data_IF_220167134469
#
_entry.id   IF_220167134469
#
_cell.length_a   1.000
_cell.length_b   1.000
_cell.length_c   1.000
_cell.angle_alpha   90.00
_cell.angle_beta   90.00
_cell.angle_gamma   90.00
#
_symmetry.space_group_name_H-M   'P 1'
#
loop_
_entity.id
_entity.type
_entity.pdbx_description
1 polymer ?
#
# COMPACT_ATOMS: atom_id res chain seq x y z
N UNK A 1 -98.24 -70.85 43.46
CA UNK A 1 -97.12 -71.50 42.92
C UNK A 1 -96.32 -70.65 41.76
N UNK A 2 -95.20 -70.26 42.34
CA UNK A 2 -94.25 -68.86 42.04
C UNK A 2 -92.75 -69.12 42.46
N UNK A 3 -91.57 -69.85 42.59
CA UNK A 3 -90.68 -70.23 43.09
C UNK A 3 -89.74 -69.07 42.62
N UNK A 4 -89.20 -68.31 43.35
CA UNK A 4 -89.08 -67.14 42.39
C UNK A 4 -86.65 -68.06 42.82
N UNK A 5 -86.27 -68.31 41.69
CA UNK A 5 -85.03 -68.88 42.03
C UNK A 5 -83.96 -68.06 42.47
N UNK A 6 -83.27 -67.07 43.32
CA UNK A 6 -82.60 -66.53 44.16
C UNK A 6 -81.49 -67.46 43.41
N UNK A 7 -81.03 -66.76 42.61
CA UNK A 7 -79.62 -66.60 41.55
C UNK A 7 -78.97 -66.22 43.04
N UNK A 8 -78.08 -66.76 44.11
CA UNK A 8 -76.93 -66.25 44.37
C UNK A 8 -76.00 -65.93 43.23
N UNK A 9 -75.50 -64.50 43.08
CA UNK A 9 -73.97 -64.63 42.44
C UNK A 9 -73.22 -65.19 42.68
N UNK A 10 -72.50 -66.22 42.03
CA UNK A 10 -71.51 -67.42 41.76
C UNK A 10 -70.23 -66.29 42.45
N UNK A 11 -70.04 -66.18 43.67
CA UNK A 11 -68.96 -65.37 44.01
C UNK A 11 -67.78 -65.54 43.78
N UNK A 12 -67.44 -66.81 42.77
CA UNK A 12 -66.51 -67.51 42.36
C UNK A 12 -65.73 -66.32 41.31
N UNK A 13 -66.80 -66.32 40.30
CA UNK A 13 -66.81 -65.43 39.18
C UNK A 13 -65.84 -64.04 39.49
N UNK A 14 -66.72 -63.06 40.28
CA UNK A 14 -66.56 -61.81 40.53
C UNK A 14 -65.10 -61.62 41.06
N UNK A 15 -64.29 -62.50 42.08
CA UNK A 15 -63.19 -62.90 42.48
C UNK A 15 -62.49 -62.94 41.40
N UNK A 16 -62.66 -63.79 40.88
CA UNK A 16 -61.58 -63.94 39.06
C UNK A 16 -61.64 -62.64 38.57
N UNK A 17 -62.53 -62.03 38.07
CA UNK A 17 -62.89 -60.61 37.30
C UNK A 17 -62.08 -59.52 38.09
N UNK A 18 -62.30 -59.28 39.79
CA UNK A 18 -61.58 -58.43 40.49
C UNK A 18 -59.80 -58.89 40.20
N UNK A 19 -59.33 -59.75 40.51
CA UNK A 19 -57.91 -60.55 40.79
C UNK A 19 -57.84 -60.34 38.92
N UNK A 20 -58.70 -60.87 38.06
CA UNK A 20 -57.69 -60.13 36.40
C UNK A 20 -57.64 -58.99 36.17
N UNK A 21 -58.60 -57.65 36.40
CA UNK A 21 -58.53 -56.65 36.83
C UNK A 21 -57.36 -56.09 37.11
N UNK A 22 -56.98 -56.24 38.50
CA UNK A 22 -55.95 -56.25 39.54
C UNK A 22 -54.50 -56.38 38.67
N UNK A 23 -54.33 -57.90 38.50
CA UNK A 23 -53.25 -58.54 37.39
C UNK A 23 -52.99 -57.48 36.41
N UNK A 24 -54.28 -57.39 35.55
CA UNK A 24 -54.02 -56.36 34.54
C UNK A 24 -53.52 -54.56 34.84
N UNK A 25 -53.65 -54.07 35.63
CA UNK A 25 -53.44 -53.22 36.52
C UNK A 25 -51.98 -52.85 36.80
N UNK A 26 -51.67 -53.74 37.51
CA UNK A 26 -50.29 -53.95 38.18
C UNK A 26 -49.64 -54.66 36.65
N UNK A 27 -49.86 -55.29 36.03
CA UNK A 27 -49.18 -55.36 34.82
C UNK A 27 -49.02 -54.28 33.66
N UNK A 28 -49.64 -53.55 33.46
CA UNK A 28 -49.30 -51.99 32.86
C UNK A 28 -48.70 -50.91 33.56
N UNK A 29 -49.00 -51.47 34.94
CA UNK A 29 -47.59 -50.28 35.87
C UNK A 29 -46.17 -50.55 35.67
N UNK A 30 -45.98 -51.97 35.56
CA UNK A 30 -44.75 -52.24 35.16
C UNK A 30 -44.36 -52.27 34.44
N UNK A 31 -45.36 -52.59 32.94
CA UNK A 31 -45.00 -51.91 31.12
C UNK A 31 -44.16 -50.35 31.20
N UNK A 32 -45.28 -49.53 31.90
CA UNK A 32 -44.93 -48.24 32.38
C UNK A 32 -44.06 -47.71 32.77
N UNK A 33 -43.51 -48.71 34.45
CA UNK A 33 -42.24 -48.40 34.74
C UNK A 33 -41.03 -49.27 33.93
N UNK A 34 -41.34 -49.90 33.32
CA UNK A 34 -40.07 -50.08 32.31
C UNK A 34 -39.96 -49.60 30.97
N UNK A 35 -40.18 -49.08 30.47
CA UNK A 35 -40.12 -47.56 29.91
C UNK A 35 -39.53 -46.81 30.05
N UNK A 36 -40.35 -46.26 31.32
CA UNK A 36 -39.62 -45.07 32.22
C UNK A 36 -38.23 -45.17 31.81
N UNK A 37 -37.89 -46.38 32.73
CA UNK A 37 -36.17 -46.51 33.25
C UNK A 37 -35.75 -46.86 32.06
N UNK A 38 -36.29 -47.27 31.02
CA UNK A 38 -35.64 -47.27 29.28
C UNK A 38 -35.34 -46.01 29.02
N UNK A 39 -36.85 -45.00 28.73
CA UNK A 39 -36.22 -43.63 28.86
C UNK A 39 -35.15 -42.85 29.73
N UNK A 40 -35.32 -43.18 30.96
CA UNK A 40 -34.37 -42.65 31.83
C UNK A 40 -32.50 -43.13 31.14
N UNK A 41 -32.49 -44.21 31.50
CA UNK A 41 -31.13 -45.49 31.07
C UNK A 41 -30.75 -44.20 29.40
N UNK A 42 -31.71 -43.74 28.21
CA UNK A 42 -31.12 -43.24 27.45
C UNK A 42 -30.93 -41.49 27.62
N UNK A 43 -31.59 -41.28 28.09
CA UNK A 43 -31.41 -40.07 28.44
C UNK A 43 -29.61 -39.74 29.36
N UNK A 44 -29.63 -41.00 29.97
CA UNK A 44 -28.44 -40.65 30.95
C UNK A 44 -27.55 -41.07 29.74
N UNK A 45 -27.68 -41.89 29.28
CA UNK A 45 -26.53 -42.20 27.27
C UNK A 45 -26.28 -40.98 26.67
N UNK A 46 -27.22 -40.38 26.74
CA UNK A 46 -27.34 -38.77 26.00
C UNK A 46 -26.46 -37.81 26.59
N UNK A 47 -26.77 -37.51 28.12
CA UNK A 47 -26.03 -36.87 28.80
C UNK A 47 -24.39 -36.93 29.25
N UNK A 48 -23.99 -38.44 29.21
CA UNK A 48 -22.87 -38.75 28.73
C UNK A 48 -22.03 -38.32 27.95
N UNK A 49 -22.60 -38.37 26.60
CA UNK A 49 -22.15 -38.38 24.91
C UNK A 49 -22.19 -37.08 24.85
N UNK A 50 -23.19 -35.89 25.56
CA UNK A 50 -23.01 -34.63 25.62
C UNK A 50 -21.57 -34.43 26.39
N UNK A 51 -21.57 -34.91 27.57
CA UNK A 51 -20.52 -34.33 28.44
C UNK A 51 -18.97 -34.62 27.55
N UNK A 52 -19.10 -35.76 27.21
CA UNK A 52 -17.37 -36.25 26.19
C UNK A 52 -16.92 -35.29 25.04
N UNK A 53 -18.23 -35.18 24.64
CA UNK A 53 -18.30 -33.97 23.40
C UNK A 53 -17.68 -32.48 24.00
N UNK A 54 -18.61 -31.86 25.12
CA UNK A 54 -18.11 -30.93 25.95
C UNK A 54 -16.55 -30.87 26.27
N UNK A 55 -16.10 -32.36 26.89
CA UNK A 55 -14.39 -32.38 27.27
C UNK A 55 -13.45 -32.39 25.94
N UNK A 56 -13.97 -33.03 25.03
CA UNK A 56 -13.30 -33.13 24.11
C UNK A 56 -13.22 -31.18 23.06
N UNK A 57 -14.25 -30.90 23.10
CA UNK A 57 -14.43 -29.36 22.40
C UNK A 57 -13.14 -28.33 23.51
N UNK A 58 -13.46 -28.72 24.87
CA UNK A 58 -12.71 -27.91 25.94
C UNK A 58 -11.27 -28.14 25.48
N UNK A 59 -10.60 -29.16 25.28
CA UNK A 59 -9.45 -29.99 24.95
C UNK A 59 -8.67 -29.14 23.53
N UNK A 60 -9.85 -29.34 22.93
CA UNK A 60 -9.62 -28.74 21.50
C UNK A 60 -9.69 -26.75 21.44
N UNK A 61 -10.16 -26.35 22.30
CA UNK A 61 -10.51 -24.67 22.73
C UNK A 61 -8.81 -24.75 23.53
N UNK A 62 -8.36 -25.35 24.11
CA UNK A 62 -7.15 -25.07 24.79
C UNK A 62 -6.14 -25.15 24.18
N UNK A 63 -6.18 -26.62 23.23
CA UNK A 63 -4.50 -26.73 22.12
C UNK A 63 -4.50 -25.32 21.03
N UNK A 64 -6.14 -24.79 20.72
CA UNK A 64 -6.20 -24.02 19.93
C UNK A 64 -5.72 -22.48 20.05
N UNK A 65 -5.47 -22.07 21.61
CA UNK A 65 -5.36 -21.03 22.59
C UNK A 65 -4.11 -21.01 22.61
N UNK A 66 -2.92 -22.18 22.79
CA UNK A 66 -1.60 -22.55 23.15
C UNK A 66 -0.93 -22.17 21.66
N UNK A 67 -1.47 -22.74 20.63
CA UNK A 67 -1.36 -23.04 19.15
C UNK A 67 -0.94 -20.75 18.75
N UNK A 68 -2.06 -20.64 19.41
CA UNK A 68 -2.11 -18.82 18.89
C UNK A 68 -1.32 -17.86 19.85
N UNK A 69 -1.54 -18.76 21.00
CA UNK A 69 -0.29 -18.46 21.57
C UNK A 69 1.38 -18.14 21.13
N UNK A 70 1.48 -19.11 20.61
CA UNK A 70 2.87 -19.75 20.08
C UNK A 70 2.76 -18.99 18.69
N UNK A 71 1.97 -18.90 17.65
CA UNK A 71 2.29 -18.14 16.45
C UNK A 71 2.38 -16.24 16.99
N UNK A 72 1.64 -16.09 18.42
CA UNK A 72 2.03 -14.61 18.47
C UNK A 72 3.26 -14.21 18.57
N UNK A 73 4.29 -15.10 19.93
CA UNK A 73 5.30 -14.95 19.83
C UNK A 73 6.09 -15.17 18.62
N UNK A 74 6.09 -16.10 17.86
CA UNK A 74 6.05 -15.83 16.72
C UNK A 74 6.36 -14.65 15.54
N UNK A 75 5.22 -14.39 15.40
CA UNK A 75 5.08 -13.35 14.54
C UNK A 75 5.97 -12.26 14.97
N UNK A 76 5.90 -11.84 16.57
CA UNK A 76 6.69 -11.01 17.34
C UNK A 76 7.99 -11.31 16.94
N UNK A 77 8.96 -12.10 17.04
CA UNK A 77 10.06 -12.94 16.87
C UNK A 77 10.49 -12.32 15.64
N UNK A 78 9.70 -12.45 14.63
CA UNK A 78 9.79 -12.35 12.93
C UNK A 78 9.69 -10.76 12.64
N UNK A 79 9.14 -10.18 13.28
CA UNK A 79 9.15 -8.68 13.23
C UNK A 79 10.37 -7.86 14.08
N UNK A 80 10.58 -8.09 14.67
CA UNK A 80 11.88 -7.79 15.72
C UNK A 80 13.29 -7.97 14.29
N UNK A 81 13.28 -9.71 14.45
CA UNK A 81 13.87 -9.86 13.38
C UNK A 81 14.41 -9.21 11.81
N UNK A 82 12.80 -8.80 11.48
CA UNK A 82 12.15 -7.82 10.34
C UNK A 82 13.18 -6.41 10.56
N UNK A 83 12.49 -5.74 11.81
CA UNK A 83 12.92 -4.33 11.91
C UNK A 83 14.67 -4.25 12.20
N UNK A 84 15.44 -5.00 12.67
CA UNK A 84 16.78 -5.51 13.53
C UNK A 84 17.23 -5.42 11.85
N UNK A 85 16.74 -6.20 10.43
CA UNK A 85 17.49 -5.76 9.52
C UNK A 85 17.37 -4.66 8.59
N UNK A 86 16.19 -4.33 8.51
CA UNK A 86 16.56 -2.95 7.77
C UNK A 86 17.23 -1.73 8.64
N UNK A 87 17.35 -2.05 10.16
CA UNK A 87 18.20 -1.01 10.50
C UNK A 87 19.57 -1.24 9.75
N UNK A 88 20.29 -2.44 9.38
CA UNK A 88 20.92 -2.97 9.25
C UNK A 88 21.07 -2.57 7.99
N UNK A 89 20.23 -2.61 7.03
CA UNK A 89 20.43 -2.22 5.52
C UNK A 89 20.37 -0.79 5.41
N UNK A 90 19.71 0.43 6.23
CA UNK A 90 19.65 1.50 6.11
C UNK A 90 21.09 2.22 6.87
N UNK A 91 21.86 1.40 7.67
CA UNK A 91 23.23 1.55 7.96
C UNK A 91 24.19 1.25 6.77
N UNK A 92 24.21 0.28 6.22
CA UNK A 92 24.87 -0.21 5.35
C UNK A 92 24.31 0.63 3.71
N UNK A 93 23.49 0.93 3.65
CA UNK A 93 23.25 2.23 2.60
C UNK A 93 23.92 3.55 2.90
N UNK A 94 23.60 3.58 4.22
CA UNK A 94 24.71 5.36 4.43
C UNK A 94 25.82 5.10 4.16
N UNK A 95 26.29 4.35 4.59
CA UNK A 95 28.02 3.43 4.57
C UNK A 95 28.12 3.57 2.83
N UNK A 96 27.24 3.03 2.23
CA UNK A 96 28.02 2.63 0.69
C UNK A 96 27.63 4.01 0.11
N UNK A 97 26.65 4.86 0.32
CA UNK A 97 26.63 6.78 -0.31
C UNK A 97 27.84 7.11 0.35
N UNK A 98 28.78 7.04 1.55
CA UNK A 98 29.36 7.67 2.26
C UNK A 98 30.92 7.06 0.96
N UNK A 99 31.03 6.32 0.79
CA UNK A 99 32.20 5.73 0.18
C UNK A 99 32.25 6.36 -0.95
N UNK A 100 30.67 6.24 -2.16
CA UNK A 100 30.74 7.04 -3.27
C UNK A 100 30.76 7.85 -3.15
N UNK A 101 30.51 8.75 -2.33
CA UNK A 101 30.74 10.17 -2.62
C UNK A 101 32.26 11.01 -2.36
N UNK A 102 33.12 10.46 -1.17
CA UNK A 102 34.00 10.10 -0.97
C UNK A 102 35.31 9.86 -2.48
N UNK A 103 34.86 8.81 -3.09
CA UNK A 103 35.09 8.23 -4.51
C UNK A 103 35.33 9.34 -5.42
N UNK A 104 34.01 10.02 -5.67
CA UNK A 104 33.91 11.55 -6.64
C UNK A 104 34.54 12.27 -6.12
N UNK A 105 34.76 12.58 -5.04
CA UNK A 105 35.30 13.80 -4.54
C UNK A 105 37.08 13.63 -4.94
N UNK A 106 37.59 12.67 -4.65
CA UNK A 106 38.69 12.25 -5.14
C UNK A 106 38.46 12.19 -7.07
N UNK A 107 37.72 11.41 -7.31
CA UNK A 107 38.20 11.42 -8.77
C UNK A 107 38.34 12.65 -9.66
N UNK A 108 37.48 13.78 -8.47
CA UNK A 108 37.45 14.53 -9.65
C UNK A 108 38.18 16.25 -8.94
N UNK A 109 39.07 15.71 -8.27
CA UNK A 109 39.86 16.59 -8.04
C UNK A 109 40.65 17.57 -9.15
N UNK A 110 40.68 18.56 -8.80
CA UNK A 110 40.28 19.71 -8.18
C UNK A 110 38.63 19.75 -8.59
N UNK A 111 38.07 20.21 -7.92
CA UNK A 111 36.67 20.16 -8.18
C UNK A 111 36.41 21.64 -8.44
N UNK A 112 35.99 22.23 -9.85
CA UNK A 112 35.60 22.92 -10.69
C UNK A 112 34.53 24.04 -9.68
N UNK A 113 34.90 25.08 -9.48
CA UNK A 113 34.30 26.37 -8.75
C UNK A 113 33.97 27.03 -10.18
N UNK A 114 32.62 26.87 -10.50
CA UNK A 114 31.85 27.88 -11.15
C UNK A 114 30.85 29.01 -10.50
N UNK A 115 30.71 29.01 -9.62
CA UNK A 115 29.89 29.63 -8.95
C UNK A 115 31.04 30.58 -7.98
N UNK A 116 30.56 31.72 -7.94
CA UNK A 116 31.05 32.32 -6.62
C UNK A 116 30.52 32.25 -5.37
N UNK A 117 31.30 32.08 -4.38
CA UNK A 117 30.64 31.87 -3.26
C UNK A 117 28.89 32.76 -2.69
N UNK A 118 29.10 33.65 -3.17
CA UNK A 118 27.93 34.43 -2.80
C UNK A 118 26.25 34.16 -3.92
N UNK A 119 26.91 33.27 -5.09
CA UNK A 119 25.71 32.79 -5.77
C UNK A 119 24.80 31.71 -4.87
N UNK A 120 23.63 32.13 -4.46
CA UNK A 120 22.51 31.05 -4.58
C UNK A 120 21.21 30.84 -5.09
N UNK A 121 21.51 29.72 -5.80
CA UNK A 121 20.51 29.25 -6.70
C UNK A 121 18.89 29.74 -5.91
N UNK A 122 18.06 29.66 -6.67
CA UNK A 122 16.39 29.72 -6.04
C UNK A 122 16.05 28.69 -7.38
N UNK A 123 15.11 27.62 -6.45
CA UNK A 123 14.40 26.83 -7.25
C UNK A 123 13.25 27.47 -7.71
N UNK A 124 13.20 27.26 -8.88
CA UNK A 124 12.02 27.65 -10.26
C UNK A 124 10.62 26.67 -10.25
N UNK A 125 10.16 27.64 -10.13
CA UNK A 125 7.98 27.21 -9.73
C UNK A 125 7.35 26.59 -11.31
N UNK A 126 7.74 25.51 -11.43
CA UNK A 126 6.44 25.54 -13.19
C UNK A 126 6.14 23.76 -12.73
N UNK A 127 4.70 23.39 -13.81
CA UNK A 127 4.27 22.56 -13.64
C UNK A 127 4.47 21.46 -14.94
N UNK A 128 5.00 21.89 -15.88
CA UNK A 128 5.33 20.98 -17.17
C UNK A 128 7.18 21.33 -17.76
N UNK A 129 7.95 20.60 -17.53
CA UNK A 129 8.70 20.53 -18.17
C UNK A 129 8.74 21.30 -19.80
N UNK A 130 7.75 20.45 -20.73
CA UNK A 130 7.41 20.63 -21.91
C UNK A 130 7.03 21.90 -21.96
N UNK A 131 6.17 22.63 -21.35
CA UNK A 131 5.67 23.98 -21.26
C UNK A 131 6.63 24.62 -21.31
N UNK A 132 7.60 25.01 -20.62
CA UNK A 132 8.65 25.87 -19.98
C UNK A 132 10.20 25.43 -20.57
N UNK A 133 9.99 24.21 -21.67
CA UNK A 133 11.09 24.39 -22.85
C UNK A 133 10.50 24.66 -23.94
N UNK A 134 9.27 24.65 -24.16
CA UNK A 134 8.31 25.78 -25.24
C UNK A 134 8.05 27.28 -25.51
N UNK A 135 8.50 27.85 -23.94
CA UNK A 135 8.66 28.94 -23.43
C UNK A 135 10.00 29.70 -23.58
N UNK A 136 11.17 28.89 -23.65
CA UNK A 136 12.53 29.14 -23.19
C UNK A 136 12.67 30.30 -24.55
N UNK A 137 14.22 31.07 -24.63
CA UNK A 137 13.96 32.17 -25.82
C UNK A 137 15.11 30.79 -26.56
N UNK A 138 14.48 30.78 -28.14
CA UNK A 138 15.60 30.08 -28.73
C UNK A 138 16.94 30.04 -29.09
N UNK A 139 17.60 31.62 -28.97
CA UNK A 139 18.89 31.76 -28.89
C UNK A 139 19.61 30.25 -27.46
N UNK A 140 18.74 30.67 -26.53
CA UNK A 140 19.49 29.21 -25.65
C UNK A 140 18.81 27.78 -25.62
N UNK A 141 17.67 27.72 -26.77
CA UNK A 141 17.45 26.63 -26.86
C UNK A 141 18.12 25.62 -28.37
N UNK A 142 18.82 26.95 -28.82
CA UNK A 142 19.64 26.31 -30.07
C UNK A 142 20.96 25.65 -30.03
N UNK A 143 21.18 25.43 -28.71
CA UNK A 143 22.32 24.44 -28.50
C UNK A 143 22.56 22.80 -28.60
N UNK A 144 23.28 22.48 -28.92
CA UNK A 144 23.66 20.88 -29.44
C UNK A 144 23.06 20.15 -27.89
N UNK A 145 23.11 20.23 -26.68
CA UNK A 145 22.86 19.75 -25.57
C UNK A 145 21.62 19.17 -25.05
N UNK A 146 21.29 18.74 -24.53
CA UNK A 146 19.67 18.37 -24.36
C UNK A 146 19.55 18.84 -22.91
N UNK A 147 18.49 19.04 -22.58
CA UNK A 147 17.82 19.66 -20.95
C UNK A 147 17.21 18.69 -20.74
N UNK A 148 17.73 18.05 -19.17
CA UNK A 148 17.49 16.65 -18.75
C UNK A 148 16.80 16.95 -17.21
N UNK A 149 15.52 16.71 -17.11
CA UNK A 149 14.42 16.75 -15.91
C UNK A 149 14.58 15.77 -15.22
N UNK A 150 14.64 15.87 -14.07
CA UNK A 150 15.05 14.57 -13.19
C UNK A 150 13.88 14.80 -12.15
N UNK A 151 12.57 13.84 -11.53
CA UNK A 151 11.47 14.43 -10.69
C UNK A 151 12.16 14.06 -9.52
N UNK A 152 11.54 14.06 -8.05
CA UNK A 152 12.10 13.38 -6.96
C UNK A 152 11.39 12.42 -6.92
N UNK A 153 12.25 11.75 -5.61
CA UNK A 153 11.60 10.06 -5.48
C UNK A 153 10.44 10.47 -4.63
N UNK A 154 9.26 9.68 -5.48
CA UNK A 154 9.22 8.39 -5.70
C UNK A 154 9.41 7.82 -7.76
N UNK A 155 9.62 9.06 -8.25
CA UNK A 155 9.43 9.15 -10.07
C UNK A 155 10.97 9.15 -10.11
N UNK A 156 11.78 8.86 -9.33
CA UNK A 156 13.15 8.89 -10.11
C UNK A 156 13.96 7.89 -9.10
N UNK A 157 15.16 7.05 -9.41
CA UNK A 157 16.05 6.76 -8.38
C UNK A 157 17.13 8.20 -8.27
N UNK A 158 17.38 7.91 -7.23
CA UNK A 158 18.10 8.69 -6.26
C UNK A 158 19.20 9.42 -7.16
N UNK A 159 19.40 10.99 -7.20
CA UNK A 159 20.50 11.74 -7.76
C UNK A 159 21.41 12.30 -6.88
N UNK A 160 22.63 12.11 -6.53
CA UNK A 160 23.53 12.47 -5.56
C UNK A 160 24.25 13.67 -6.16
N UNK A 161 24.06 14.88 -5.95
CA UNK A 161 24.99 16.72 -5.96
C UNK A 161 24.33 17.20 -5.08
N UNK A 162 25.66 17.46 -4.41
CA UNK A 162 25.39 18.14 -3.03
C UNK A 162 24.93 20.06 -3.24
N UNK A 163 25.24 20.61 -4.34
CA UNK A 163 24.87 21.66 -4.55
C UNK A 163 25.12 21.98 -6.28
N UNK A 164 24.91 23.35 -6.83
CA UNK A 164 24.52 23.22 -8.00
C UNK A 164 26.20 23.87 -8.45
N UNK A 165 26.64 23.49 -9.79
CA UNK A 165 28.06 23.71 -10.04
C UNK A 165 29.29 22.41 -9.64
N UNK A 166 28.67 21.73 -8.71
CA UNK A 166 29.32 20.61 -7.68
C UNK A 166 29.35 19.07 -8.74
N UNK A 167 30.31 18.14 -8.35
CA UNK A 167 30.46 16.94 -9.13
C UNK A 167 29.48 16.43 -8.03
N UNK A 168 28.56 15.08 -8.88
CA UNK A 168 28.48 14.27 -7.97
C UNK A 168 28.08 12.49 -8.87
N UNK A 169 27.18 11.87 -8.94
CA UNK A 169 26.88 10.54 -9.33
C UNK A 169 25.18 10.78 -9.65
N UNK A 170 24.89 9.37 -9.93
CA UNK A 170 23.26 9.29 -10.29
C UNK A 170 23.28 7.74 -11.18
N UNK A 171 22.36 6.87 -10.52
CA UNK A 171 21.51 5.55 -10.52
C UNK A 171 20.90 5.69 -12.27
N UNK A 172 21.71 4.88 -13.22
CA UNK A 172 20.49 4.21 -14.35
C UNK A 172 19.79 5.68 -14.99
N UNK A 173 20.30 6.65 -15.94
CA UNK A 173 19.89 7.37 -16.82
C UNK A 173 18.99 6.97 -17.71
N UNK A 174 17.38 7.17 -17.65
CA UNK A 174 16.53 6.85 -18.63
C UNK A 174 16.78 7.65 -19.96
N UNK A 175 16.79 6.65 -20.66
CA UNK A 175 17.42 7.32 -22.05
C UNK A 175 18.68 7.67 -22.17
N UNK A 176 19.77 6.99 -22.06
CA UNK A 176 21.30 6.96 -22.11
C UNK A 176 21.32 7.99 -22.71
N UNK A 177 21.85 9.09 -22.25
CA UNK A 177 22.97 10.22 -22.31
C UNK A 177 23.22 10.04 -23.25
N UNK A 178 23.68 10.38 -24.27
CA UNK A 178 25.20 9.87 -24.79
C UNK A 178 26.69 9.73 -24.33
N UNK A 179 26.43 8.77 -23.96
CA UNK A 179 27.97 8.58 -22.70
C UNK A 179 29.08 9.98 -23.68
N UNK A 180 29.34 10.95 -23.04
CA UNK A 180 30.34 11.79 -23.50
C UNK A 180 29.45 13.34 -24.24
N UNK A 181 28.31 13.14 -23.94
CA UNK A 181 27.62 14.68 -24.92
C UNK A 181 27.06 15.55 -23.73
N UNK A 182 27.70 16.52 -23.42
CA UNK A 182 27.18 17.61 -22.27
C UNK A 182 25.53 17.70 -21.96
N UNK A 183 25.10 17.88 -21.21
CA UNK A 183 23.32 18.04 -21.18
C UNK A 183 23.35 18.71 -19.47
N UNK A 184 22.31 19.81 -20.14
CA UNK A 184 21.97 20.71 -18.79
C UNK A 184 20.96 19.41 -17.74
N UNK A 185 21.39 19.80 -16.44
CA UNK A 185 20.91 19.02 -15.36
C UNK A 185 19.51 20.15 -14.39
N UNK A 186 18.54 19.39 -14.75
CA UNK A 186 17.84 20.33 -13.65
C UNK A 186 16.59 18.85 -13.33
N UNK A 187 16.92 19.49 -11.92
CA UNK A 187 16.34 18.44 -10.77
C UNK A 187 14.75 18.76 -9.93
N UNK A 188 13.99 18.44 -9.28
CA UNK A 188 12.43 18.53 -9.20
C UNK A 188 13.65 18.62 -7.17
N UNK A 189 13.21 19.57 -6.75
CA UNK A 189 14.06 19.75 -5.31
C UNK A 189 12.64 19.91 -4.22
N UNK A 190 11.13 20.32 -4.52
CA UNK A 190 10.00 20.07 -3.95
C UNK A 190 8.94 19.97 -5.20
N UNK A 191 7.93 19.12 -5.08
CA UNK A 191 6.65 19.47 -5.92
C UNK A 191 6.39 20.89 -6.85
N UNK A 192 6.80 20.79 -8.01
CA UNK A 192 6.77 21.60 -9.04
C UNK A 192 7.37 22.49 -8.73
N UNK A 193 8.98 22.54 -8.11
CA UNK A 193 9.99 23.44 -7.60
C UNK A 193 11.32 22.73 -8.10
N UNK A 194 11.61 23.37 -9.29
CA UNK A 194 13.27 22.73 -10.24
C UNK A 194 14.31 23.81 -9.58
N UNK A 195 15.48 22.82 -9.66
CA UNK A 195 16.82 23.96 -9.37
C UNK A 195 17.57 23.47 -10.93
N UNK A 196 18.18 24.48 -11.41
CA UNK A 196 19.55 24.22 -12.30
C UNK A 196 20.62 23.77 -11.91
N UNK A 197 21.13 22.77 -11.95
CA UNK A 197 22.26 22.29 -11.09
C UNK A 197 23.59 22.82 -11.68
N UNK A 198 23.20 22.75 -13.45
CA UNK A 198 24.38 23.08 -14.46
C UNK A 198 24.81 22.12 -15.46
N UNK A 199 26.04 22.19 -16.15
CA UNK A 199 25.85 21.27 -17.71
C UNK A 199 27.10 20.23 -17.03
N UNK A 200 26.78 18.69 -17.46
CA UNK A 200 27.25 18.10 -16.60
C UNK A 200 27.60 17.03 -18.07
N UNK A 201 28.43 16.33 -17.98
CA UNK A 201 29.37 15.37 -18.70
C UNK A 201 29.00 13.79 -17.74
N UNK A 202 28.40 12.62 -18.28
CA UNK A 202 28.24 11.24 -17.58
C UNK A 202 29.11 10.45 -17.81
N UNK A 203 29.81 9.79 -17.23
CA UNK A 203 30.37 8.34 -16.89
C UNK A 203 30.42 6.98 -16.07
N UNK A 204 30.45 5.94 -16.80
CA UNK A 204 30.73 4.92 -16.01
C UNK A 204 31.30 5.02 -14.49
N UNK A 205 30.61 4.73 -13.46
CA UNK A 205 31.55 4.86 -12.03
C UNK A 205 31.72 2.95 -11.95
N UNK A 206 32.65 2.43 -12.35
CA UNK A 206 32.67 0.98 -12.07
C UNK A 206 33.16 1.03 -10.75
N UNK A 207 32.29 -0.71 -10.07
CA UNK A 207 32.51 -0.60 -8.88
C UNK A 207 31.72 -0.45 -7.55
N UNK A 208 30.88 1.30 -8.25
CA UNK A 208 30.06 1.77 -7.32
C UNK A 208 28.50 1.30 -7.60
N UNK A 209 28.25 0.00 -8.57
CA UNK A 209 26.91 0.31 -8.78
C UNK A 209 26.14 0.53 -7.29
N UNK A 210 24.65 0.14 -7.54
CA UNK A 210 23.64 0.74 -5.92
C UNK A 210 23.94 -0.93 -5.31
N UNK A 211 24.27 -0.21 -3.89
CA UNK A 211 24.33 -1.55 -3.42
C UNK A 211 22.89 -2.21 -3.00
N UNK A 212 22.78 -3.36 -2.72
CA UNK A 212 21.40 -4.04 -2.43
C UNK A 212 21.11 -3.47 -1.29
N UNK A 213 21.77 -3.21 -0.10
CA UNK A 213 20.97 -2.43 0.88
C UNK A 213 20.36 -1.48 0.40
N UNK A 214 20.84 -0.38 -0.51
CA UNK A 214 20.61 1.00 -0.75
C UNK A 214 18.99 0.59 -1.20
N UNK A 215 19.14 -0.47 -2.19
CA UNK A 215 18.05 -0.74 -3.71
C UNK A 215 16.66 -0.99 -2.20
N UNK A 216 16.83 -2.18 -1.55
CA UNK A 216 16.28 -2.51 -0.17
C UNK A 216 15.40 -1.21 0.54
N UNK A 217 16.52 -0.34 0.67
CA UNK A 217 15.70 0.89 1.73
C UNK A 217 15.11 1.97 0.48
N UNK A 218 15.20 1.89 -0.60
CA UNK A 218 13.82 2.60 -1.92
C UNK A 218 12.59 2.20 -1.24
N UNK A 219 11.40 3.32 -1.36
CA UNK A 219 9.75 3.10 -1.43
C UNK A 219 10.13 1.97 -2.84
N UNK A 220 8.08 1.51 -2.17
CA UNK A 220 7.90 0.48 -3.18
C UNK A 220 7.70 0.82 -4.66
N UNK A 221 7.28 2.80 -4.62
CA UNK A 221 6.54 3.18 -5.78
C UNK A 221 8.15 3.51 -6.57
N UNK A 222 9.12 4.11 -5.97
CA UNK A 222 10.66 3.84 -6.97
C UNK A 222 10.65 2.37 -7.30
N UNK A 223 10.63 1.81 -6.66
CA UNK A 223 11.24 0.04 -7.04
C UNK A 223 10.18 -0.28 -8.50
N UNK A 224 9.11 -0.03 -8.42
CA UNK A 224 7.80 -0.16 -9.32
C UNK A 224 8.26 0.27 -10.60
N UNK A 225 8.32 1.62 -10.35
CA UNK A 225 8.31 2.80 -11.70
C UNK A 225 9.89 2.13 -12.74
N UNK A 226 10.73 1.95 -11.42
CA UNK A 226 12.02 1.60 -12.11
C UNK A 226 12.13 -0.05 -13.00
N UNK A 227 11.56 -0.60 -12.50
CA UNK A 227 11.53 -1.79 -12.70
C UNK A 227 10.29 -1.76 -14.22
N UNK A 228 9.42 -0.84 -13.90
CA UNK A 228 8.64 -0.49 -15.21
C UNK A 228 9.44 -0.38 -16.62
N UNK A 229 10.52 0.92 -16.42
CA UNK A 229 10.88 1.67 -17.44
C UNK A 229 12.01 0.59 -17.84
N UNK A 230 12.56 -0.57 -17.13
CA UNK A 230 13.56 -0.93 -17.45
C UNK A 230 13.10 -1.96 -18.28
N UNK A 231 11.91 -2.72 -18.02
CA UNK A 231 11.13 -3.81 -18.63
C UNK A 231 10.86 -3.26 -19.95
N UNK A 232 10.10 -1.56 -20.28
CA UNK A 232 9.76 -1.15 -21.51
C UNK A 232 10.74 -0.84 -22.72
N UNK A 233 12.06 -0.75 -21.67
CA UNK A 233 13.37 0.03 -22.87
C UNK A 233 13.54 -1.06 -24.12
N UNK A 234 13.46 -2.28 -23.57
CA UNK A 234 13.49 -2.83 -25.00
C UNK A 234 12.23 -3.42 -25.75
N UNK A 235 11.45 -2.73 -25.61
CA UNK A 235 10.23 -2.71 -26.66
C UNK A 235 9.78 -1.56 -27.24
N UNK A 236 9.07 -1.65 -28.13
CA UNK A 236 8.63 -0.60 -29.17
C UNK A 236 7.72 0.86 -28.76
N UNK A 237 8.03 1.64 -29.21
CA UNK A 237 7.56 3.39 -28.56
C UNK A 237 5.97 2.89 -28.54
N UNK A 238 5.70 2.86 -27.66
CA UNK A 238 3.99 2.32 -27.20
C UNK A 238 4.09 1.07 -26.82
N UNK A 239 4.35 0.42 -26.81
CA UNK A 239 4.54 -0.71 -26.06
C UNK A 239 4.52 -1.02 -24.62
N UNK A 240 3.88 -1.50 -23.96
CA UNK A 240 4.59 -1.70 -22.32
C UNK A 240 4.67 -3.38 -21.86
N UNK A 241 5.75 -3.28 -21.21
CA UNK A 241 6.02 -4.32 -20.66
C UNK A 241 4.99 -4.93 -19.88
N UNK A 242 4.81 -6.39 -19.67
CA UNK A 242 3.24 -7.00 -19.22
C UNK A 242 3.84 -7.12 -17.81
N UNK A 243 2.79 -7.14 -17.03
CA UNK A 243 2.87 -7.36 -15.10
C UNK A 243 3.89 -8.36 -14.95
N UNK A 244 3.61 -9.37 -15.32
CA UNK A 244 4.93 -10.54 -14.74
C UNK A 244 6.19 -10.35 -15.05
N UNK A 245 6.86 -9.48 -16.54
CA UNK A 245 7.83 -9.34 -16.85
C UNK A 245 8.53 -8.36 -15.71
N UNK A 246 7.63 -6.71 -15.42
CA UNK A 246 8.01 -6.12 -14.11
C UNK A 246 8.23 -6.83 -13.01
N UNK A 247 7.38 -7.92 -12.31
CA UNK A 247 7.58 -8.59 -11.12
C UNK A 247 8.92 -9.38 -11.42
N UNK A 248 9.26 -10.00 -12.54
CA UNK A 248 10.43 -10.81 -12.64
C UNK A 248 11.46 -10.00 -12.65
N UNK A 249 11.59 -8.93 -13.17
CA UNK A 249 12.63 -8.14 -12.99
C UNK A 249 12.74 -8.03 -11.80
N UNK A 250 11.88 -7.08 -11.21
CA UNK A 250 12.14 -6.91 -9.58
C UNK A 250 12.95 -7.71 -8.55
N UNK A 251 12.02 -8.90 -8.96
CA UNK A 251 12.76 -9.97 -7.99
C UNK A 251 14.38 -10.14 -8.67
N UNK A 252 14.67 -10.17 -9.57
CA UNK A 252 16.52 -10.01 -9.75
C UNK A 252 16.98 -9.06 -8.98
N UNK A 253 16.24 -7.81 -9.18
CA UNK A 253 17.26 -6.68 -8.32
C UNK A 253 17.01 -7.03 -6.60
N UNK A 254 15.78 -7.27 -6.50
CA UNK A 254 15.40 -7.77 -4.50
C UNK A 254 16.01 -8.84 -4.00
N UNK A 255 16.73 -9.69 -5.05
CA UNK A 255 17.72 -10.66 -4.57
C UNK A 255 18.96 -10.75 -4.95
N UNK A 256 19.41 -9.04 -5.34
CA UNK A 256 20.80 -8.73 -6.20
C UNK A 256 21.61 -9.66 -6.99
N UNK A 257 20.64 -10.18 -7.74
CA UNK A 257 21.22 -10.77 -9.47
C UNK A 257 21.61 -10.10 -10.05
N UNK A 258 20.91 -8.52 -10.09
CA UNK A 258 21.10 -7.56 -11.36
C UNK A 258 21.57 -6.27 -10.09
N UNK A 259 22.71 -5.90 -10.67
CA UNK A 259 22.93 -4.74 -10.15
C UNK A 259 22.48 -3.38 -11.20
N UNK A 260 22.29 -2.40 -10.58
CA UNK A 260 21.53 -0.74 -11.06
C UNK A 260 23.09 -0.11 -10.96
N UNK A 261 23.76 0.21 -12.14
CA UNK A 261 24.53 1.02 -12.74
C UNK A 261 24.66 2.12 -12.13
N UNK A 262 25.63 2.80 -12.03
CA UNK A 262 25.89 3.58 -11.73
C UNK A 262 27.28 5.01 -12.49
N UNK A 263 26.71 5.77 -12.30
CA UNK A 263 27.49 6.53 -13.74
C UNK A 263 27.97 8.46 -12.15
N UNK A 264 29.34 8.59 -12.65
CA UNK A 264 29.74 9.71 -12.28
C UNK A 264 29.11 10.91 -13.04
N UNK A 265 29.20 11.89 -12.57
CA UNK A 265 28.21 13.51 -13.17
C UNK A 265 29.62 14.37 -12.83
N UNK A 266 30.34 14.74 -13.91
CA UNK A 266 31.64 15.68 -13.61
C UNK A 266 30.80 17.63 -14.14
N UNK A 267 30.70 17.96 -13.34
CA UNK A 267 30.09 19.41 -13.98
C UNK A 267 31.42 19.86 -14.81
N UNK A 268 30.83 20.86 -16.16
CA UNK A 268 31.93 21.10 -16.94
C UNK A 268 31.73 22.86 -16.97
N UNK A 269 29.96 23.36 -16.88
CA UNK A 269 29.72 24.69 -16.82
C UNK A 269 28.86 24.94 -15.84
N UNK A 270 28.39 25.95 -15.28
CA UNK A 270 26.99 26.56 -15.08
C UNK A 270 26.37 27.88 -15.84
N UNK A 271 26.09 27.51 -16.39
CA UNK A 271 24.78 28.79 -17.10
C UNK A 271 24.50 29.58 -16.45
N UNK A 272 24.37 30.63 -15.77
CA UNK A 272 23.75 31.94 -15.12
C UNK A 272 22.38 32.59 -16.11
N UNK A 273 22.88 32.47 -17.52
CA UNK A 273 21.68 33.06 -18.67
C UNK A 273 20.80 31.79 -18.93
N UNK A 274 20.90 30.74 -19.08
CA UNK A 274 20.10 29.64 -18.99
C UNK A 274 18.99 29.87 -17.59
N UNK A 275 19.74 29.83 -16.38
CA UNK A 275 18.84 29.52 -15.62
C UNK A 275 18.03 30.95 -15.14
N UNK A 276 18.47 32.35 -15.68
CA UNK A 276 18.01 33.14 -15.68
C UNK A 276 16.68 33.45 -16.58
N UNK A 277 16.92 32.86 -18.40
CA UNK A 277 15.73 32.21 -19.02
C UNK A 277 14.87 31.55 -18.45
N UNK A 278 15.39 30.06 -17.57
CA UNK A 278 14.08 30.04 -16.84
C UNK A 278 13.50 30.61 -15.95
N UNK A 279 13.60 31.09 -14.91
CA UNK A 279 13.51 31.98 -14.08
C UNK A 279 11.99 32.46 -14.81
N UNK A 280 12.62 33.34 -15.56
CA UNK A 280 12.09 34.48 -16.78
C UNK A 280 10.87 33.94 -17.08
N UNK A 281 10.80 32.61 -18.13
CA UNK A 281 10.10 31.37 -18.72
C UNK A 281 8.95 30.99 -17.45
N UNK A 282 9.55 30.32 -16.42
CA UNK A 282 8.52 29.90 -15.69
C UNK A 282 7.79 31.07 -14.92
N UNK A 283 7.97 31.96 -14.64
CA UNK A 283 7.09 33.30 -14.27
C UNK A 283 5.93 33.83 -15.04
N UNK A 284 6.66 33.71 -16.31
CA UNK A 284 5.47 33.73 -17.67
C UNK A 284 4.17 33.00 -17.69
N UNK A 285 4.63 31.41 -17.57
CA UNK A 285 3.76 30.33 -17.31
C UNK A 285 2.37 30.78 -16.13
N UNK A 286 3.44 31.01 -14.97
CA UNK A 286 2.38 31.11 -13.35
C UNK A 286 1.83 32.79 -13.95
N UNK A 287 1.66 33.44 -14.82
CA UNK A 287 0.84 34.53 -14.67
C UNK A 287 0.08 33.67 -15.99
N UNK A 288 0.13 33.48 -16.73
CA UNK A 288 -0.62 32.85 -17.30
C UNK A 288 -1.70 31.97 -17.11
N UNK A 289 -1.51 31.04 -16.54
CA UNK A 289 -2.33 30.28 -15.73
C UNK A 289 -3.42 30.81 -14.53
N UNK A 290 -2.41 32.13 -13.66
CA UNK A 290 -3.66 32.93 -13.18
C UNK A 290 -4.44 33.93 -13.84
N UNK A 291 -3.85 34.06 -14.87
CA UNK A 291 -5.22 34.68 -15.77
C UNK A 291 -6.17 34.07 -16.74
N UNK A 292 -5.87 32.57 -16.75
CA UNK A 292 -7.15 31.74 -17.21
C UNK A 292 -7.55 31.30 -15.92
N UNK A 293 -7.49 31.36 -14.85
CA UNK A 293 -8.25 31.10 -13.71
C UNK A 293 -9.18 32.07 -13.19
N UNK A 294 -8.92 33.84 -13.17
CA UNK A 294 -9.78 34.74 -13.00
C UNK A 294 -10.76 34.80 -14.46
N UNK A 295 -10.31 34.85 -15.83
CA UNK A 295 -11.18 34.35 -16.53
C UNK A 295 -12.34 33.32 -16.41
N UNK A 296 -11.84 32.41 -16.28
CA UNK A 296 -13.07 31.09 -15.77
C UNK A 296 -13.81 31.38 -14.48
N UNK A 297 -13.46 32.60 -13.55
CA UNK A 297 -13.84 32.63 -12.40
C UNK A 297 -15.58 33.60 -12.70
N UNK A 298 -14.65 34.62 -13.85
CA UNK A 298 -15.89 35.81 -14.31
C UNK A 298 -16.97 35.51 -15.44
N UNK A 299 -16.42 34.18 -16.07
CA UNK A 299 -17.30 33.61 -16.68
C UNK A 299 -18.72 32.96 -15.85
N UNK A 300 -18.31 32.41 -15.18
CA UNK A 300 -19.57 31.96 -13.55
C UNK A 300 -20.44 32.82 -13.60
N UNK A 301 -20.46 33.84 -13.19
CA UNK A 301 -21.41 34.95 -12.69
C UNK A 301 -22.54 35.06 -13.68
N UNK A 302 -22.38 35.09 -14.80
CA UNK A 302 -23.39 35.76 -15.88
C UNK A 302 -24.62 35.12 -16.63
N UNK A 303 -24.67 33.83 -15.63
CA UNK A 303 -25.65 32.64 -16.49
C UNK A 303 -27.12 32.32 -15.11
N UNK A 304 -27.16 32.95 -14.47
CA UNK A 304 -28.71 32.95 -13.65
C UNK A 304 -29.64 33.86 -14.64
N UNK A 305 -30.30 32.73 -15.57
CA UNK A 305 -31.28 32.67 -16.18
C UNK A 305 -32.40 32.71 -15.21
N UNK A 306 -32.95 34.16 -15.05
CA UNK A 306 -34.30 34.04 -14.39
C UNK A 306 -35.35 33.08 -14.67
N UNK A 307 -35.92 31.58 -14.42
CA UNK A 307 -36.91 30.85 -14.29
C UNK A 307 -37.96 31.62 -14.99
N UNK A 308 -38.20 31.93 -16.54
CA UNK A 308 -39.44 32.17 -16.72
C UNK A 308 -40.32 30.65 -16.65
N UNK A 309 -41.34 30.63 -15.30
CA UNK A 309 -42.40 29.62 -15.58
C UNK A 309 -43.26 29.65 -16.99
N UNK A 310 -43.16 28.67 -17.54
CA UNK A 310 -44.44 28.07 -18.51
C UNK A 310 -44.46 26.72 -18.62
N UNK A 311 -45.40 26.60 -18.34
CA UNK A 311 -45.96 25.08 -17.72
C UNK A 311 -46.37 24.46 -19.52
N UNK A 312 -45.71 23.14 -20.28
CA UNK A 312 -46.67 22.38 -20.52
C UNK A 312 -46.55 21.02 -20.10
N UNK A 313 -47.68 20.39 -20.59
CA UNK A 313 -48.35 19.42 -19.63
C UNK A 313 -48.22 17.70 -20.09
N UNK A 314 -48.01 16.82 -19.29
CA UNK A 314 -47.67 15.65 -19.53
C UNK A 314 -48.20 14.76 -20.37
N UNK A 315 -47.62 14.00 -20.95
CA UNK A 315 -47.79 12.81 -21.73
C UNK A 315 -47.21 11.48 -21.48
N UNK A 316 -48.40 10.71 -20.90
CA UNK A 316 -47.52 9.66 -20.18
C UNK A 316 -47.02 8.28 -21.60
N UNK A 317 -46.73 7.99 -21.36
CA UNK A 317 -45.73 6.58 -22.01
C UNK A 317 -45.09 5.68 -21.03
N UNK A 318 -46.20 4.71 -20.75
CA UNK A 318 -45.43 3.40 -19.74
C UNK A 318 -44.95 2.01 -20.65
N UNK A 319 -43.87 1.88 -20.15
CA UNK A 319 -43.39 0.79 -20.78
C UNK A 319 -42.61 0.35 -19.48
N UNK A 320 -42.01 -0.57 -18.41
CA UNK A 320 -42.21 -2.11 -17.91
C UNK A 320 -40.34 -2.29 -18.49
N UNK A 321 -40.44 -2.44 -16.64
CA UNK A 321 -39.32 -4.02 -16.48
C UNK A 321 -38.12 -4.15 -17.38
N UNK A 322 -37.20 -3.54 -15.97
CA UNK A 322 -35.82 -4.56 -15.80
C UNK A 322 -35.14 -4.62 -14.32
N UNK A 323 -35.86 -5.89 -13.62
CA UNK A 323 -35.23 -6.33 -12.28
C UNK A 323 -34.05 -6.62 -12.65
N UNK A 324 -33.21 -5.72 -11.94
CA UNK A 324 -31.80 -6.55 -11.65
C UNK A 324 -31.59 -6.46 -10.12
N UNK A 325 -31.45 -7.60 -9.81
CA UNK A 325 -31.16 -8.02 -8.60
C UNK A 325 -29.39 -7.53 -8.22
N UNK A 326 -29.37 -6.81 -6.39
CA UNK A 326 -28.48 -6.51 -6.01
C UNK A 326 -28.61 -7.12 -4.54
N UNK A 327 -27.96 -7.95 -4.62
CA UNK A 327 -27.22 -8.82 -2.87
C UNK A 327 -26.97 -8.05 -1.94
N UNK A 328 -27.37 -8.23 -1.42
CA UNK A 328 -27.56 -7.76 0.00
C UNK A 328 -25.63 -8.10 0.28
N UNK A 329 -24.88 -7.70 0.91
CA UNK A 329 -24.18 -7.85 1.85
C UNK A 329 -23.91 -7.13 2.66
N UNK A 330 -24.79 -7.61 4.02
CA UNK A 330 -24.16 -6.78 5.51
C UNK A 330 -23.12 -7.48 5.75
N UNK A 331 -21.61 -6.64 6.22
CA UNK A 331 -20.86 -6.65 6.32
C UNK A 331 -20.91 -5.66 7.59
N UNK A 332 -21.38 -6.35 9.16
CA UNK A 332 -21.24 -5.79 10.37
C UNK A 332 -19.75 -6.29 10.25
N UNK A 333 -18.56 -4.89 10.48
CA UNK A 333 -17.45 -5.23 10.93
C UNK A 333 -17.38 -4.15 12.25
N UNK A 334 -17.75 -4.96 13.40
CA UNK A 334 -17.29 -4.11 14.60
C UNK A 334 -15.77 -4.09 14.24
N UNK A 335 -15.00 -2.50 14.52
CA UNK A 335 -14.01 -2.05 14.72
C UNK A 335 -14.16 -2.03 16.14
N UNK A 336 -13.87 -3.08 17.26
CA UNK A 336 -12.75 -2.64 18.49
C UNK A 336 -11.99 -1.82 18.62
N UNK A 337 -12.19 -0.54 19.20
CA UNK A 337 -11.32 0.32 19.47
C UNK A 337 -10.60 0.08 20.43
N UNK A 338 -8.79 -0.15 19.72
CA UNK A 338 -8.14 -0.31 20.79
C UNK A 338 -7.78 1.02 21.95
N UNK A 339 -8.03 1.43 22.58
CA UNK A 339 -7.66 2.79 23.60
C UNK A 339 -6.32 2.51 23.83
N UNK A 340 -5.20 2.82 23.53
CA UNK A 340 -4.41 3.04 23.34
C UNK A 340 -3.58 4.50 24.51
N UNK A 341 -4.25 4.01 25.44
CA UNK A 341 -3.34 4.63 27.00
C UNK A 341 -1.85 4.98 26.75
N UNK A 342 -1.38 6.23 26.65
CA UNK A 342 -0.12 6.25 26.12
C UNK A 342 0.52 7.13 27.58
N UNK A 343 1.50 5.85 28.00
CA UNK A 343 1.98 6.05 29.29
C UNK A 343 3.00 6.54 29.00
N UNK A 344 2.96 7.95 29.82
CA UNK A 344 4.54 8.94 29.76
C UNK A 344 5.19 8.19 30.88
N UNK A 345 6.44 7.88 30.14
CA UNK A 345 7.78 7.42 31.03
C UNK A 345 8.39 8.56 31.00
N UNK A 346 8.56 9.55 31.73
CA UNK A 346 9.38 10.38 32.25
C UNK A 346 11.11 9.87 32.32
N UNK A 347 11.85 9.74 31.38
CA UNK A 347 13.69 9.62 31.90
C UNK A 347 14.12 10.32 31.83
N UNK A 348 13.89 11.45 32.96
CA UNK A 348 15.21 12.02 33.73
C UNK A 348 16.15 11.45 34.10
N UNK A 349 17.10 11.73 33.66
CA UNK A 349 18.67 12.32 34.11
C UNK A 349 19.70 11.08 35.03
N UNK A 350 20.95 11.21 34.22
CA UNK A 350 22.12 11.26 34.80
C UNK A 350 23.40 11.58 34.02
N UNK A 351 23.95 12.41 34.44
CA UNK A 351 25.04 12.81 33.84
C UNK A 351 26.18 11.88 35.16
N UNK A 352 27.27 11.49 34.93
CA UNK A 352 28.10 10.73 35.56
C UNK A 352 29.54 10.43 35.29
N UNK A 353 30.25 10.53 34.13
CA UNK A 353 31.43 10.76 34.45
C UNK A 353 32.88 10.74 33.46
#
# INVERSE_FOLDING_TARGET
>A
MSNPAVLTPDLTSEMVEFWGFKYKQAKQEVEDLQTRLANDQFLQDVVTSLRDELKIAQQKLEAMSAEKANLIIQVGRLNADRVALQHQASSLATEAVRQRTEAVIELLKPAPSFLDDSFNPVPIGFHSAKQLVSTLPRDVTNYPWQLYFIPQPPNAIPLRVDSPGQPGYWFYPFNLCPMDSPFELIVEVESNKWLYFGRYLTRPFQGYEMKLSEWLTLDEQTKMIFCSRVADHKLQAGQHASYATQIEIRQRYDTGHWNIPCYTLECVEYSIALYEAMAVAAAKLLHCEQEVLISRQSLGKRRRTPSSSCGFEAKSTKVEGSKFDQADVTQDGETAGVDGTQDDLDLTRAQGE
#
